data_IF_494234426971
#
_entry.id   IF_494234426971
#
_cell.length_a   1.000
_cell.length_b   1.000
_cell.length_c   1.000
_cell.angle_alpha   90.00
_cell.angle_beta   90.00
_cell.angle_gamma   90.00
#
_symmetry.space_group_name_H-M   'P 1'
#
loop_
_entity.id
_entity.type
_entity.pdbx_description
1 polymer ?
#
# COMPACT_ATOMS: atom_id res chain seq x y z
N UNK A 1 10.96 -13.64 -16.82
CA UNK A 1 10.39 -13.39 -17.74
C UNK A 1 9.80 -11.77 -17.84
N UNK A 2 9.36 -11.58 -18.98
CA UNK A 2 9.41 -9.96 -19.86
C UNK A 2 7.64 -9.65 -18.64
N UNK A 3 7.14 -10.57 -18.35
CA UNK A 3 5.66 -10.43 -16.95
C UNK A 3 6.33 -9.72 -15.60
N UNK A 4 7.45 -10.06 -15.56
CA UNK A 4 8.17 -9.28 -14.27
C UNK A 4 8.64 -8.35 -14.29
N UNK A 5 9.29 -8.20 -15.45
CA UNK A 5 9.67 -6.74 -16.01
C UNK A 5 9.14 -5.59 -16.11
N UNK A 6 7.76 -5.88 -17.04
CA UNK A 6 6.76 -4.58 -16.93
C UNK A 6 6.28 -4.22 -15.11
N UNK A 7 6.29 -5.42 -14.20
CA UNK A 7 5.40 -5.17 -13.04
C UNK A 7 6.45 -4.41 -11.97
N UNK A 8 7.86 -4.70 -12.33
CA UNK A 8 8.87 -4.20 -11.85
C UNK A 8 8.42 -2.62 -12.14
N UNK A 9 8.58 -2.43 -13.45
CA UNK A 9 8.52 -1.29 -13.74
C UNK A 9 7.49 -0.03 -13.56
N UNK A 10 5.97 -0.82 -13.75
CA UNK A 10 5.37 -0.17 -12.93
C UNK A 10 4.96 -0.09 -11.52
N UNK A 11 5.64 -1.12 -10.89
CA UNK A 11 6.23 -0.58 -9.07
C UNK A 11 6.60 0.93 -9.39
N UNK A 12 8.11 0.63 -10.31
CA UNK A 12 8.86 1.62 -9.62
C UNK A 12 8.46 3.28 -10.10
N UNK A 13 7.57 3.03 -10.89
CA UNK A 13 6.94 4.23 -12.00
C UNK A 13 5.54 4.72 -10.71
N UNK A 14 5.07 4.12 -10.37
CA UNK A 14 4.21 4.41 -8.97
C UNK A 14 4.99 5.08 -7.59
N UNK A 15 6.12 4.14 -7.45
CA UNK A 15 6.72 4.51 -6.09
C UNK A 15 7.18 5.64 -6.24
N UNK A 16 8.29 6.41 -7.56
CA UNK A 16 8.64 6.95 -7.79
C UNK A 16 7.34 8.79 -7.76
N UNK A 17 6.30 8.25 -8.33
CA UNK A 17 5.20 9.28 -8.12
C UNK A 17 4.70 9.68 -7.15
N UNK A 18 4.65 9.07 -6.04
CA UNK A 18 4.48 8.67 -4.52
C UNK A 18 5.08 9.62 -3.87
N UNK A 19 6.87 9.65 -4.41
CA UNK A 19 7.94 9.97 -3.77
C UNK A 19 8.02 11.57 -4.36
N UNK A 20 7.23 12.35 -5.66
CA UNK A 20 7.62 13.45 -5.94
C UNK A 20 6.48 14.11 -5.22
N UNK A 21 5.48 13.49 -4.72
CA UNK A 21 4.00 14.32 -3.90
C UNK A 21 4.62 15.25 -3.02
N UNK A 22 5.96 14.69 -2.33
CA UNK A 22 7.05 15.44 -1.25
C UNK A 22 7.36 14.58 -0.46
N UNK A 23 7.83 15.24 0.71
CA UNK A 23 8.80 14.86 1.51
C UNK A 23 8.37 13.28 2.42
N UNK A 24 7.26 12.56 1.87
CA UNK A 24 6.65 11.90 2.39
C UNK A 24 7.31 10.34 2.43
N UNK A 25 7.11 9.97 3.43
CA UNK A 25 7.59 8.80 3.42
C UNK A 25 6.78 7.38 3.12
N UNK A 26 7.35 6.78 2.38
CA UNK A 26 6.58 5.61 1.44
C UNK A 26 6.48 4.47 2.34
N UNK A 27 5.33 4.15 2.57
CA UNK A 27 5.25 2.45 3.24
C UNK A 27 4.59 1.54 2.41
N UNK A 28 5.54 0.60 2.44
CA UNK A 28 5.11 -0.85 1.30
C UNK A 28 4.25 -2.06 2.13
N UNK A 29 3.00 -2.41 1.91
CA UNK A 29 2.35 -3.31 2.35
C UNK A 29 2.82 -4.89 1.41
N UNK A 30 2.94 -5.61 1.71
CA UNK A 30 2.59 -7.01 0.99
C UNK A 30 1.95 -7.91 1.24
N UNK A 31 1.16 -8.66 0.27
CA UNK A 31 1.18 -9.70 0.95
C UNK A 31 0.95 -10.80 0.02
N UNK A 32 2.05 -11.87 -0.13
CA UNK A 32 1.89 -12.84 -0.71
C UNK A 32 1.53 -13.67 -0.65
N UNK A 33 0.46 -14.73 -1.42
CA UNK A 33 0.02 -15.59 -1.26
C UNK A 33 0.51 -16.74 -2.06
N UNK A 34 0.55 -17.98 -1.81
CA UNK A 34 1.74 -19.56 -2.02
C UNK A 34 1.09 -19.80 -3.54
N UNK A 35 -0.62 -19.55 -3.66
CA UNK A 35 -0.94 -19.91 -4.87
C UNK A 35 -1.91 -18.92 -5.37
N UNK A 36 -1.88 -17.83 -4.98
CA UNK A 36 -3.52 -16.93 -5.56
C UNK A 36 -1.70 -15.48 -5.86
N UNK A 37 -2.55 -14.60 -6.73
CA UNK A 37 -2.10 -13.51 -6.86
C UNK A 37 -1.87 -12.71 -5.21
N UNK A 38 -0.80 -11.90 -5.31
CA UNK A 38 -0.87 -11.34 -4.26
C UNK A 38 -0.96 -10.01 -4.20
N UNK A 39 -1.25 -8.83 -3.15
CA UNK A 39 -1.55 -7.83 -2.89
C UNK A 39 0.02 -6.96 -2.58
N UNK A 40 -0.19 -5.79 -3.42
CA UNK A 40 1.05 -4.50 -3.37
C UNK A 40 0.39 -3.50 -2.83
N UNK A 41 0.84 -2.83 -1.90
CA UNK A 41 0.19 -1.68 -1.62
C UNK A 41 1.41 -0.24 -1.30
N UNK A 42 1.31 0.44 -1.68
CA UNK A 42 2.06 1.90 -1.18
C UNK A 42 1.84 2.59 -0.88
N UNK A 43 2.07 3.04 0.66
CA UNK A 43 0.97 4.58 0.96
C UNK A 43 2.00 5.62 1.71
N UNK A 44 1.87 7.10 1.16
CA UNK A 44 2.82 8.12 1.29
C UNK A 44 1.90 8.52 2.31
N UNK A 45 2.94 8.70 3.53
CA UNK A 45 2.48 9.08 4.97
C UNK A 45 3.47 10.77 5.23
N UNK A 46 2.75 11.02 5.83
CA UNK A 46 3.72 12.71 6.35
C UNK A 46 4.37 12.61 7.65
N UNK A 47 5.09 13.73 8.20
CA UNK A 47 5.63 12.69 9.95
C UNK A 47 4.75 12.63 10.87
N UNK A 48 3.32 13.17 10.58
CA UNK A 48 2.18 12.78 11.57
C UNK A 48 1.31 11.62 11.24
N UNK A 49 1.92 10.94 10.72
CA UNK A 49 1.60 9.59 10.20
C UNK A 49 -0.01 9.33 9.30
N UNK A 50 -0.38 10.79 8.97
CA UNK A 50 -1.90 11.18 8.05
C UNK A 50 -1.34 10.71 6.48
N UNK A 51 -2.41 10.04 5.56
CA UNK A 51 -2.12 9.28 4.70
C UNK A 51 -2.17 10.63 3.72
N UNK A 52 -1.37 10.69 2.90
CA UNK A 52 -1.26 11.52 1.50
C UNK A 52 -2.09 10.69 0.70
N UNK A 53 -1.20 9.56 0.05
CA UNK A 53 -2.34 8.79 -0.79
C UNK A 53 -1.93 7.40 -0.23
N UNK A 54 -2.83 6.48 -1.07
CA UNK A 54 -2.40 5.07 -0.97
C UNK A 54 -2.96 4.51 -2.37
N UNK A 55 -1.80 3.68 -2.49
CA UNK A 55 -2.40 2.85 -4.00
C UNK A 55 -2.35 1.80 -4.00
N UNK A 56 -2.94 0.61 -4.47
CA UNK A 56 -3.61 -0.88 -4.13
C UNK A 56 -3.22 -1.36 -5.62
N UNK A 57 -2.15 -2.47 -5.56
CA UNK A 57 -2.48 -3.21 -7.02
C UNK A 57 -2.63 -4.59 -6.71
N UNK A 58 -3.91 -4.99 -6.78
CA UNK A 58 -4.64 -6.63 -6.66
C UNK A 58 -4.28 -7.67 -7.70
N UNK A 59 -3.56 -8.74 -7.61
CA UNK A 59 -3.58 -9.29 -9.04
C UNK A 59 -1.66 -9.21 -9.18
N UNK A 60 -1.25 -10.51 -9.63
CA UNK A 60 -0.16 -10.08 -10.71
C UNK A 60 0.05 -10.80 -11.96
N UNK A 61 -1.21 -10.73 -12.61
CA UNK A 61 -1.74 -10.68 -14.38
C UNK A 61 -1.21 -9.37 -15.03
N UNK A 62 -0.62 -9.16 -16.07
CA UNK A 62 -0.08 -8.27 -16.35
C UNK A 62 -0.96 -6.74 -16.55
N UNK A 63 -2.51 -7.22 -16.53
CA UNK A 63 -3.84 -6.10 -16.42
C UNK A 63 -3.99 -5.51 -15.19
N UNK A 64 -2.82 -6.65 -13.74
CA UNK A 64 -3.21 -5.69 -12.51
C UNK A 64 -2.38 -4.54 -12.34
N UNK A 65 -3.13 -3.54 -12.06
CA UNK A 65 -2.56 -2.05 -12.22
C UNK A 65 -3.28 -1.65 -10.73
N UNK A 66 -2.17 -0.31 -10.55
CA UNK A 66 -2.18 -0.11 -9.04
C UNK A 66 -3.83 0.98 -8.97
N UNK A 67 -4.71 1.18 -8.32
CA UNK A 67 -5.51 2.17 -8.07
C UNK A 67 -5.25 3.15 -6.93
N UNK A 68 -5.54 4.02 -7.01
CA UNK A 68 -5.71 5.18 -5.54
C UNK A 68 -6.76 4.55 -4.74
N UNK A 69 -6.49 5.12 -3.58
CA UNK A 69 -7.51 4.12 -2.32
C UNK A 69 -7.98 5.85 -1.92
N UNK A 70 -8.37 6.16 -2.55
CA UNK A 70 -9.24 7.84 -1.74
C UNK A 70 -9.80 7.83 -0.31
N UNK A 71 -10.31 6.91 -0.31
CA UNK A 71 -11.18 6.70 1.13
C UNK A 71 -10.12 6.20 2.22
N UNK A 72 -8.76 6.27 2.06
CA UNK A 72 -7.43 6.25 3.24
C UNK A 72 -7.00 7.65 3.38
N UNK A 73 -7.07 8.43 2.41
CA UNK A 73 -6.88 9.76 2.52
C UNK A 73 -7.03 10.57 3.73
N UNK A 74 -6.21 11.47 4.18
CA UNK A 74 -6.29 12.32 5.28
C UNK A 74 -6.23 11.67 6.74
N UNK A 75 -6.55 9.95 6.52
CA UNK A 75 -6.92 9.48 7.74
C UNK A 75 -5.01 8.89 8.15
N UNK A 76 -5.33 9.38 9.42
CA UNK A 76 -3.98 8.87 10.74
C UNK A 76 -3.68 7.27 10.40
N UNK A 77 -2.41 6.34 9.69
CA UNK A 77 -2.03 5.15 9.73
C UNK A 77 -2.46 4.56 10.59
N UNK A 78 -1.72 4.74 11.79
CA UNK A 78 -1.62 3.90 13.31
C UNK A 78 -3.27 4.13 13.56
N UNK A 79 -3.99 4.90 13.95
CA UNK A 79 -5.61 5.18 13.79
C UNK A 79 -6.12 4.24 12.99
N UNK A 80 -5.99 4.44 12.00
CA UNK A 80 -6.89 2.88 10.98
C UNK A 80 -6.63 1.88 11.32
N UNK A 81 -5.12 1.74 11.70
CA UNK A 81 -4.57 0.12 11.62
C UNK A 81 -5.75 -0.35 13.56
N UNK A 82 -6.09 0.59 13.98
CA UNK A 82 -6.31 0.11 15.27
C UNK A 82 -7.89 0.18 15.12
N UNK A 83 -8.75 0.82 13.95
CA UNK A 83 -9.98 1.01 14.18
C UNK A 83 -10.58 -0.73 13.09
N UNK A 84 -11.07 -1.53 14.25
CA UNK A 84 -11.93 -2.73 13.83
C UNK A 84 -12.91 -2.35 12.75
N UNK A 85 -13.66 -1.44 12.92
CA UNK A 85 -15.02 -1.32 11.90
C UNK A 85 -14.16 -0.69 10.51
N UNK A 86 -13.57 0.18 10.30
CA UNK A 86 -13.27 0.69 9.37
C UNK A 86 -12.18 -1.04 8.56
N UNK A 87 -11.28 -1.70 9.16
CA UNK A 87 -10.72 -2.45 8.71
C UNK A 87 -11.60 -3.76 8.30
N UNK A 88 -12.92 -4.34 8.92
CA UNK A 88 -14.20 -4.81 8.50
C UNK A 88 -14.26 -4.19 7.67
N UNK A 89 -14.71 -3.37 7.20
CA UNK A 89 -15.23 -2.86 5.45
C UNK A 89 -14.25 -2.39 4.82
N UNK A 90 -13.11 -2.88 5.03
CA UNK A 90 -12.10 -3.21 4.25
C UNK A 90 -12.06 -4.37 3.35
N UNK A 91 -11.88 -4.88 1.62
CA UNK A 91 -11.65 -6.39 1.53
C UNK A 91 -10.38 -7.13 2.14
N UNK A 92 -10.44 -8.57 2.50
CA UNK A 92 -9.45 -9.29 3.09
C UNK A 92 -7.97 -8.67 2.65
N UNK A 93 -7.90 -8.57 1.08
CA UNK A 93 -6.40 -8.60 0.67
C UNK A 93 -6.00 -6.66 1.15
N UNK A 94 -6.95 -6.01 1.01
CA UNK A 94 -6.96 -4.81 1.28
C UNK A 94 -6.03 -4.45 2.66
N UNK A 95 -7.09 -4.99 3.47
CA UNK A 95 -6.74 -4.90 5.29
C UNK A 95 -5.79 -5.68 5.32
N UNK A 96 -4.97 -6.75 4.91
CA UNK A 96 -4.09 -7.95 5.36
C UNK A 96 -2.97 -6.67 3.96
N UNK A 97 -2.68 -6.33 3.32
CA UNK A 97 -1.81 -5.66 3.09
C UNK A 97 -1.55 -4.38 3.66
N UNK A 98 -2.36 -3.34 4.38
CA UNK A 98 -2.34 -2.41 5.01
C UNK A 98 -1.54 -2.43 6.20
N UNK A 99 -2.13 -3.78 6.85
CA UNK A 99 -1.98 -4.19 8.29
C UNK A 99 -0.05 -4.26 8.23
N UNK A 100 0.38 -5.33 6.73
CA UNK A 100 1.47 -5.30 6.78
C UNK A 100 2.29 -3.98 6.57
N UNK A 101 1.74 -2.91 5.58
CA UNK A 101 2.61 -1.72 5.72
C UNK A 101 2.97 -1.29 6.62
N UNK A 102 1.71 -1.29 7.68
CA UNK A 102 1.29 -0.45 9.17
C UNK A 102 2.97 -1.05 10.31
N UNK A 103 2.74 -2.66 10.30
CA UNK A 103 3.89 -3.47 11.02
C UNK A 103 4.88 -2.90 10.48
N UNK A 104 5.10 -2.84 9.15
CA UNK A 104 6.65 -2.33 8.63
C UNK A 104 7.01 -0.90 9.15
N UNK A 105 6.24 0.00 8.87
CA UNK A 105 6.09 1.24 9.33
C UNK A 105 6.58 1.03 10.91
N UNK A 106 5.80 0.44 11.87
CA UNK A 106 6.68 0.80 13.70
C UNK A 106 7.70 -0.43 13.63
N UNK A 107 8.36 -1.32 12.91
CA UNK A 107 9.27 -1.72 13.12
C UNK A 107 10.55 -1.02 12.56
N UNK A 108 10.10 -0.05 11.80
CA UNK A 108 11.23 0.92 11.25
C UNK A 108 11.31 2.64 12.17
N UNK A 109 10.35 2.68 13.08
CA UNK A 109 10.19 3.79 13.78
C UNK A 109 11.15 3.56 15.52
N UNK A 110 11.05 2.05 15.73
CA UNK A 110 11.61 1.69 17.11
C UNK A 110 13.58 1.61 16.45
#
# INVERSE_FOLDING_TARGET
GLFGIFQIKNFSRNYRELRLLGPYRILIGKNPKRFFSGSLMLIAIDNDGNIKEARLMQGVTVFAKFRTLKKLEGKNIAVLAADYQELKRMNKLTRQCLLNAYKTFVDFKT
#
